data_IF_692103044654
#
_entry.id   IF_692103044654
#
_cell.length_a   1.000
_cell.length_b   1.000
_cell.length_c   1.000
_cell.angle_alpha   90.00
_cell.angle_beta   90.00
_cell.angle_gamma   90.00
#
_symmetry.space_group_name_H-M   'P 1'
#
loop_
_entity.id
_entity.type
_entity.pdbx_description
1 polymer ?
#
# COMPACT_ATOMS: atom_id res chain seq x y z
N UNK A 1 -3.41 7.92 -5.36
CA UNK A 1 -4.27 7.02 -5.25
C UNK A 1 -4.87 6.94 -3.81
N UNK A 2 -5.65 6.48 -3.40
CA UNK A 2 -6.61 6.20 -1.97
C UNK A 2 -6.32 4.69 -2.24
N UNK A 3 -5.93 4.48 -0.63
CA UNK A 3 -5.83 3.28 -0.69
C UNK A 3 -5.48 2.74 0.68
N UNK A 4 -6.17 1.54 1.42
CA UNK A 4 -6.22 0.69 2.75
C UNK A 4 -5.57 -0.66 2.84
N UNK A 5 -4.55 -0.48 3.47
CA UNK A 5 -4.01 -2.20 4.32
C UNK A 5 -4.46 -2.75 5.10
N UNK A 6 -4.30 -4.39 5.38
CA UNK A 6 -4.32 -4.75 6.62
C UNK A 6 -2.71 -5.13 7.30
N UNK A 7 -2.63 -5.22 8.00
CA UNK A 7 -1.14 -4.98 8.62
C UNK A 7 -0.10 -6.00 8.02
N UNK A 8 -1.04 -7.05 6.71
CA UNK A 8 0.15 -7.07 6.41
C UNK A 8 0.53 -7.25 5.15
N UNK A 9 0.07 -6.02 4.58
CA UNK A 9 0.46 -4.97 3.67
C UNK A 9 -0.87 -5.59 2.24
N UNK A 10 -1.54 -6.29 2.44
CA UNK A 10 -2.66 -6.81 1.58
C UNK A 10 -3.54 -5.68 1.41
N UNK A 11 -4.08 -5.02 0.43
CA UNK A 11 -5.08 -3.91 0.49
C UNK A 11 -7.11 -4.60 0.41
N UNK A 12 -6.99 -3.59 1.24
CA UNK A 12 -8.43 -4.15 1.59
C UNK A 12 -9.60 -2.70 1.26
N UNK A 13 -8.69 -1.95 0.47
CA UNK A 13 -9.70 -0.61 -0.10
C UNK A 13 -8.91 -0.15 -0.96
N UNK A 14 -9.01 0.36 -2.62
CA UNK A 14 -8.51 0.72 -3.65
C UNK A 14 -9.20 2.01 -3.71
N UNK A 15 -9.21 2.58 -4.16
CA UNK A 15 -10.09 4.00 -5.12
C UNK A 15 -9.95 3.41 -6.94
N UNK A 16 -11.04 3.74 -7.41
CA UNK A 16 -10.88 4.15 -9.07
C UNK A 16 -9.71 4.36 -10.04
N UNK A 17 -8.96 5.80 -8.84
CA UNK A 17 -7.67 5.93 -9.47
C UNK A 17 -6.69 4.55 -9.48
N UNK A 18 -6.70 3.54 -8.99
CA UNK A 18 -6.22 2.78 -8.81
C UNK A 18 -5.75 2.06 -10.43
N UNK A 19 -6.73 1.74 -11.06
CA UNK A 19 -7.12 1.23 -12.40
C UNK A 19 -6.80 2.20 -13.58
N UNK A 20 -7.34 3.28 -13.23
CA UNK A 20 -6.65 4.31 -14.16
C UNK A 20 -5.35 4.53 -14.15
N UNK A 21 -4.58 4.56 -13.21
CA UNK A 21 -2.82 4.73 -13.45
C UNK A 21 -2.23 3.67 -13.69
N UNK A 22 -3.14 2.09 -12.82
CA UNK A 22 -1.86 1.09 -12.64
C UNK A 22 -2.75 -0.31 -13.90
N UNK A 23 -3.55 0.28 -14.31
CA UNK A 23 -4.43 -0.41 -15.64
C UNK A 23 -5.24 -1.78 -14.88
N UNK A 24 -4.35 -2.29 -13.43
CA UNK A 24 -5.34 -3.16 -12.85
C UNK A 24 -6.53 -3.36 -12.26
N UNK A 25 -7.38 -4.62 -12.56
CA UNK A 25 -9.01 -4.20 -11.78
C UNK A 25 -8.42 -4.59 -10.49
N UNK A 26 -9.81 -3.27 -9.42
CA UNK A 26 -9.44 -3.34 -8.22
C UNK A 26 -10.01 -4.57 -8.12
N UNK A 27 -10.87 -5.14 -8.20
CA UNK A 27 -11.24 -6.51 -7.30
C UNK A 27 -10.03 -7.42 -7.67
N UNK A 28 -9.20 -7.99 -8.65
CA UNK A 28 -8.07 -8.94 -8.79
C UNK A 28 -7.15 -8.09 -7.86
N UNK A 29 -6.79 -7.09 -7.67
CA UNK A 29 -6.12 -6.29 -6.32
C UNK A 29 -6.36 -6.05 -4.83
N UNK A 30 -7.58 -6.53 -4.59
CA UNK A 30 -7.97 -6.10 -3.06
C UNK A 30 -7.12 -8.05 -2.70
N UNK A 31 -6.83 -7.80 -1.56
CA UNK A 31 -6.30 -9.48 -0.91
C UNK A 31 -4.74 -9.58 -1.24
N UNK A 32 -4.36 -8.85 -2.24
CA UNK A 32 -2.84 -8.71 -2.67
C UNK A 32 -1.83 -7.57 -1.96
N UNK A 33 -0.88 -7.89 -1.52
CA UNK A 33 0.48 -7.35 -1.24
C UNK A 33 0.73 -6.31 -2.23
N UNK A 34 1.13 -4.86 -1.21
CA UNK A 34 1.37 -3.92 -2.14
C UNK A 34 2.41 -3.77 -2.82
N UNK A 35 3.57 -4.49 -2.01
CA UNK A 35 4.75 -5.18 -2.83
C UNK A 35 4.75 -5.11 -4.43
N UNK A 36 4.18 -6.48 -4.47
CA UNK A 36 3.95 -7.06 -5.67
C UNK A 36 3.80 -6.06 -7.00
N UNK A 37 3.32 -4.95 -6.44
CA UNK A 37 3.38 -3.99 -7.68
C UNK A 37 4.10 -3.06 -7.88
N UNK A 38 4.91 -2.76 -6.84
CA UNK A 38 6.22 -1.97 -6.82
C UNK A 38 7.37 -2.98 -7.39
N UNK A 39 8.27 -2.24 -8.26
CA UNK A 39 9.72 -2.78 -9.31
C UNK A 39 10.63 -3.09 -7.93
N UNK A 40 11.17 -4.14 -8.37
CA UNK A 40 11.65 -4.55 -7.20
C UNK A 40 13.07 -3.78 -6.65
N UNK A 41 13.44 -3.08 -7.32
CA UNK A 41 14.46 -2.01 -6.68
C UNK A 41 13.93 -1.10 -5.72
N UNK A 42 12.75 -0.84 -5.53
CA UNK A 42 12.10 0.18 -4.49
C UNK A 42 11.05 -1.37 -3.58
N UNK A 43 11.37 -2.37 -3.59
CA UNK A 43 10.59 -3.49 -2.57
C UNK A 43 11.12 -3.29 -1.19
N UNK A 44 12.40 -3.37 -1.19
CA UNK A 44 13.03 -3.04 0.10
C UNK A 44 13.07 -2.31 0.76
N UNK A 45 12.67 -1.39 0.40
CA UNK A 45 12.91 0.66 0.96
C UNK A 45 11.42 0.55 1.47
N UNK A 46 10.43 0.39 0.49
CA UNK A 46 9.02 0.29 0.94
C UNK A 46 8.29 -0.78 2.26
N UNK A 47 9.11 -1.86 2.14
CA UNK A 47 8.98 -2.79 3.11
C UNK A 47 9.24 -2.46 4.53
N UNK A 48 10.95 -2.07 4.43
CA UNK A 48 11.59 -1.22 5.84
C UNK A 48 10.69 -0.31 6.01
N UNK A 49 9.75 0.85 5.00
CA UNK A 49 8.62 1.92 5.57
C UNK A 49 7.46 1.51 5.68
N UNK A 50 7.12 0.51 5.82
CA UNK A 50 5.95 -0.25 6.16
C UNK A 50 5.72 -0.71 7.39
N UNK A 51 7.14 -1.44 7.60
CA UNK A 51 7.65 -2.21 9.08
C UNK A 51 7.60 -1.37 9.75
N UNK A 52 8.40 -0.12 9.37
CA UNK A 52 8.56 0.77 10.94
C UNK A 52 7.53 1.92 10.79
N UNK A 53 6.18 2.01 10.21
CA UNK A 53 5.12 2.49 10.09
C UNK A 53 4.23 1.87 11.48
N UNK A 54 4.04 0.48 10.81
CA UNK A 54 3.18 -0.88 11.33
C UNK A 54 4.16 -1.17 13.18
N UNK A 55 5.07 -0.93 13.24
CA UNK A 55 5.89 -0.85 14.78
C UNK A 55 5.66 -0.13 15.48
N UNK A 56 5.35 1.68 14.91
CA UNK A 56 4.93 2.46 15.85
C UNK A 56 6.47 3.54 15.89
N UNK A 57 7.62 3.24 15.06
CA UNK A 57 8.41 3.79 15.14
C UNK A 57 8.18 5.37 13.99
N UNK A 58 7.21 5.21 13.16
CA UNK A 58 7.31 6.18 13.07
C UNK A 58 5.69 6.65 12.41
N UNK A 59 4.72 8.33 12.56
CA UNK A 59 3.34 8.19 12.44
C UNK A 59 3.21 8.14 10.91
N UNK A 60 4.00 8.47 10.20
CA UNK A 60 3.66 8.64 9.00
C UNK A 60 4.93 8.45 7.91
N UNK A 61 4.86 7.85 6.66
CA UNK A 61 5.83 7.44 5.72
C UNK A 61 5.65 8.39 4.63
N UNK A 62 6.47 8.91 3.59
CA UNK A 62 6.57 9.58 2.52
C UNK A 62 7.81 8.84 1.45
N UNK A 63 7.35 8.47 0.45
CA UNK A 63 8.44 8.30 -0.15
C UNK A 63 7.89 8.21 -1.71
N UNK A 64 8.71 8.38 -2.87
CA UNK A 64 8.52 8.18 -4.18
C UNK A 64 8.61 6.46 -4.46
N UNK A 65 7.84 6.09 -5.09
CA UNK A 65 7.84 4.35 -5.63
C UNK A 65 7.67 4.45 -7.00
N UNK A 66 8.23 3.63 -7.80
CA UNK A 66 8.12 2.72 -8.97
C UNK A 66 7.16 1.94 -8.92
N UNK A 67 5.70 2.26 -9.38
CA UNK A 67 5.16 1.11 -9.70
C UNK A 67 5.02 0.46 -10.64
N UNK A 68 4.86 -1.02 -11.32
CA UNK A 68 4.77 -1.40 -12.39
C UNK A 68 3.34 -1.19 -12.74
N UNK A 69 2.75 -0.91 -14.15
CA UNK A 69 1.31 -1.12 -14.63
C UNK A 69 1.25 -2.42 -15.15
N UNK A 70 -0.04 -2.83 -15.68
CA UNK A 70 -0.23 -4.24 -15.97
C UNK A 70 0.40 -4.30 -17.74
N UNK A 71 0.65 -3.26 -18.23
CA UNK A 71 1.63 -3.40 -19.55
C UNK A 71 3.30 -3.54 -19.03
N UNK A 72 3.76 -3.95 -17.76
CA UNK A 72 4.73 -3.71 -17.28
C UNK A 72 6.01 -2.19 -16.78
N UNK A 73 4.88 -0.81 -18.02
CA UNK A 73 5.60 0.21 -17.54
C UNK A 73 5.57 0.71 -16.31
N UNK A 74 6.79 1.91 -16.05
CA UNK A 74 7.24 2.15 -14.83
C UNK A 74 5.96 3.14 -14.75
N UNK A 75 4.89 3.67 -13.65
CA UNK A 75 4.36 4.76 -13.40
C UNK A 75 4.65 5.35 -11.67
N UNK A 76 5.55 6.54 -11.77
CA UNK A 76 6.49 7.12 -10.63
C UNK A 76 4.94 7.65 -9.68
N UNK A 77 4.67 7.39 -8.86
CA UNK A 77 3.63 7.40 -7.36
C UNK A 77 4.50 8.22 -6.12
N UNK A 78 4.13 9.20 -5.48
CA UNK A 78 3.96 9.89 -4.50
C UNK A 78 3.28 9.19 -3.59
N UNK A 79 4.08 8.41 -2.69
CA UNK A 79 3.15 7.39 -2.02
C UNK A 79 3.04 8.60 -0.30
N UNK A 80 2.09 8.77 0.11
CA UNK A 80 1.88 9.01 1.35
C UNK A 80 0.79 7.92 2.57
N UNK A 81 1.69 7.25 3.43
CA UNK A 81 1.02 6.57 4.32
C UNK A 81 1.29 7.14 5.94
N UNK A 82 -0.43 6.50 6.14
CA UNK A 82 0.07 6.47 8.18
C UNK A 82 -1.05 5.34 8.37
N UNK A 83 -0.72 5.04 9.47
CA UNK A 83 -1.31 3.89 10.44
C UNK A 83 -2.57 4.13 10.58
N UNK A 84 -3.65 3.26 10.85
CA UNK A 84 -4.23 3.98 11.32
C UNK A 84 -5.23 2.96 12.75
N UNK A 85 -5.05 3.39 13.68
CA UNK A 85 -5.18 3.09 14.96
C UNK A 85 -6.45 3.36 14.99
N UNK A 86 -6.92 2.19 16.50
CA UNK A 86 -8.81 2.30 16.69
C UNK A 86 -8.53 3.70 17.77
N UNK A 87 -9.64 3.37 18.23
CA UNK A 87 -9.66 4.72 19.44
C UNK A 87 -9.21 4.84 20.98
N UNK A 88 -8.16 3.52 20.84
CA UNK A 88 -7.65 2.95 22.17
C UNK A 88 -6.23 2.98 21.64
N UNK A 89 -5.76 3.18 20.69
CA UNK A 89 -4.17 3.05 19.99
C UNK A 89 -3.63 1.97 19.69
N UNK A 90 -5.04 1.13 19.38
CA UNK A 90 -4.39 -0.23 19.14
C UNK A 90 -5.21 -0.60 17.67
N UNK A 91 -4.63 -1.63 17.27
CA UNK A 91 -4.92 -1.50 15.69
C UNK A 91 -6.35 -1.68 15.43
N UNK A 92 -7.04 -1.64 14.57
CA UNK A 92 -8.34 -1.71 13.86
C UNK A 92 -8.45 -3.25 13.60
N UNK A 93 -9.46 -3.67 14.12
CA UNK A 93 -9.95 -5.02 14.10
C UNK A 93 -9.88 -5.38 12.04
N UNK A 94 -9.14 -6.12 11.61
CA UNK A 94 -8.99 -6.29 10.47
C UNK A 94 -10.49 -6.76 9.81
N UNK A 95 -10.98 -6.50 8.75
CA UNK A 95 -12.12 -6.83 8.24
C UNK A 95 -12.21 -8.15 7.92
N UNK A 96 -13.11 -9.00 8.90
CA UNK A 96 -12.81 -10.44 8.35
C UNK A 96 -13.18 -10.78 7.00
N UNK A 97 -12.35 -11.90 6.63
CA UNK A 97 -12.08 -12.07 5.20
C UNK A 97 -13.71 -13.04 4.75
#
# INVERSE_FOLDING_TARGET
MVFRTDLNGAWTFLNPAWHAITGFSIADSIGKNVLQFIDVRDRDRAAAGLSQLLNGEMESMRHEARYINEDGNVRWIDVCARAERDGQGGWPASPAA
#
